data_IF_219853164052
#
_entry.id   IF_219853164052
#
_cell.length_a   1.000
_cell.length_b   1.000
_cell.length_c   1.000
_cell.angle_alpha   90.00
_cell.angle_beta   90.00
_cell.angle_gamma   90.00
#
_symmetry.space_group_name_H-M   'P 1'
#
loop_
_entity.id
_entity.type
_entity.pdbx_description
1 polymer ?
#
# COMPACT_ATOMS: atom_id res chain seq x y z
N UNK A 1 -7.63 5.72 4.48
CA UNK A 1 -6.91 6.63 3.56
C UNK A 1 -5.52 5.74 3.08
N UNK A 2 -5.08 4.88 3.72
CA UNK A 2 -4.30 3.92 2.92
C UNK A 2 -3.89 3.22 1.47
N UNK A 3 -5.76 2.75 1.28
CA UNK A 3 -6.61 2.23 0.13
C UNK A 3 -6.60 2.93 -0.93
N UNK A 4 -6.60 4.49 -0.60
CA UNK A 4 -7.06 5.26 -2.12
C UNK A 4 -5.55 5.38 -2.50
N UNK A 5 -4.81 5.44 -1.56
CA UNK A 5 -3.24 5.93 -1.64
C UNK A 5 -1.93 4.65 -2.37
N UNK A 6 -2.78 3.21 -1.77
CA UNK A 6 -2.51 2.56 -2.96
C UNK A 6 -3.17 2.27 -3.77
N UNK A 7 -4.10 2.67 -4.81
CA UNK A 7 -4.58 2.75 -5.49
C UNK A 7 -4.04 3.93 -6.89
N UNK A 8 -3.14 4.64 -5.84
CA UNK A 8 -2.72 5.63 -7.37
C UNK A 8 -0.86 5.21 -7.66
N UNK A 9 -0.65 4.89 -8.86
CA UNK A 9 0.63 4.49 -9.22
C UNK A 9 1.58 5.24 -9.08
N UNK A 10 1.39 6.54 -8.79
CA UNK A 10 2.85 7.32 -8.92
C UNK A 10 3.45 7.03 -7.03
N UNK A 11 2.47 6.83 -6.15
CA UNK A 11 2.68 6.61 -5.08
C UNK A 11 3.98 5.28 -4.73
N UNK A 12 4.94 5.57 -4.16
CA UNK A 12 5.21 3.66 -4.09
C UNK A 12 4.69 3.78 -2.16
N UNK A 13 5.02 2.53 -1.79
CA UNK A 13 4.48 1.60 -0.22
C UNK A 13 5.52 2.56 0.82
N UNK A 14 6.75 2.81 0.19
CA UNK A 14 7.28 3.86 1.46
C UNK A 14 7.15 5.47 1.10
N UNK A 15 6.70 5.77 0.30
CA UNK A 15 6.01 7.48 0.44
C UNK A 15 4.73 7.38 1.30
N UNK A 16 3.86 6.06 1.20
CA UNK A 16 2.45 5.98 1.70
C UNK A 16 2.77 5.33 2.94
N UNK A 17 4.02 5.01 3.44
CA UNK A 17 4.17 4.80 5.06
C UNK A 17 4.40 6.16 5.56
N UNK A 18 5.66 6.76 5.18
CA UNK A 18 5.99 8.21 5.57
C UNK A 18 4.88 9.15 5.72
N UNK A 19 4.14 9.28 4.56
CA UNK A 19 2.34 10.04 4.71
C UNK A 19 1.70 9.90 5.87
N UNK A 20 1.51 8.68 6.07
CA UNK A 20 1.00 7.83 7.19
C UNK A 20 1.47 8.02 8.88
N UNK A 21 2.72 8.75 8.66
CA UNK A 21 3.22 8.94 10.38
C UNK A 21 3.87 8.01 10.31
N UNK A 22 4.19 6.34 9.53
CA UNK A 22 4.81 5.02 9.91
C UNK A 22 6.32 5.38 10.13
N UNK A 23 6.89 4.90 11.26
CA UNK A 23 8.54 5.06 11.58
C UNK A 23 8.89 4.17 9.80
N UNK A 24 8.41 3.22 9.85
CA UNK A 24 9.24 2.57 8.90
C UNK A 24 7.94 1.51 7.89
N UNK A 25 8.38 1.69 7.07
CA UNK A 25 7.86 0.58 5.99
C UNK A 25 7.40 -0.59 6.05
N UNK A 26 8.31 -1.31 7.12
CA UNK A 26 7.66 -3.07 7.43
C UNK A 26 6.93 -2.85 8.30
N UNK A 27 7.07 -1.75 9.23
CA UNK A 27 5.75 -1.54 10.14
C UNK A 27 4.23 -1.46 9.93
N UNK A 28 4.92 -0.49 8.51
CA UNK A 28 3.41 -0.14 7.99
C UNK A 28 2.61 -1.26 7.42
N UNK A 29 3.31 -2.53 6.86
CA UNK A 29 3.73 -3.72 6.19
C UNK A 29 3.08 -4.57 6.68
N UNK A 30 3.16 -4.94 7.93
CA UNK A 30 3.02 -5.63 9.17
C UNK A 30 1.45 -5.08 9.20
N UNK A 31 1.14 -4.10 9.51
CA UNK A 31 -0.06 -3.12 10.02
C UNK A 31 -0.91 -3.13 9.14
N UNK A 32 -0.84 -2.82 7.81
CA UNK A 32 -1.36 -2.84 6.61
C UNK A 32 -2.04 -4.23 6.35
N UNK A 33 -1.32 -5.30 6.53
CA UNK A 33 -1.86 -6.87 6.00
C UNK A 33 -2.57 -7.39 7.56
N UNK A 34 -2.51 -7.20 8.99
CA UNK A 34 -3.33 -7.28 9.60
C UNK A 34 -4.49 -6.99 9.97
N UNK A 35 -4.67 -5.60 9.11
CA UNK A 35 -5.76 -4.56 8.72
C UNK A 35 -6.50 -5.27 7.53
N UNK A 36 -6.01 -5.69 6.75
CA UNK A 36 -6.64 -6.25 5.22
C UNK A 36 -6.89 -7.21 4.70
N UNK A 37 -5.70 -8.34 5.31
CA UNK A 37 -5.63 -9.51 5.24
C UNK A 37 -4.63 -9.79 4.20
N UNK A 38 -3.79 -8.47 3.51
CA UNK A 38 -2.93 -9.00 2.54
C UNK A 38 -2.20 -7.77 2.53
N UNK A 39 -0.84 -8.07 1.82
CA UNK A 39 0.28 -7.01 2.00
C UNK A 39 -0.11 -5.96 0.97
N UNK A 40 0.55 -4.73 1.64
CA UNK A 40 0.77 -3.24 0.38
C UNK A 40 0.65 -3.41 -1.01
N UNK A 41 1.71 -4.21 -1.56
CA UNK A 41 2.15 -4.99 -2.65
C UNK A 41 1.44 -5.51 -3.35
N UNK A 42 0.56 -6.71 -2.67
CA UNK A 42 -0.18 -7.79 -3.28
C UNK A 42 -2.15 -6.62 -3.52
N UNK A 43 -2.02 -5.85 -2.56
CA UNK A 43 -2.78 -4.88 -2.68
C UNK A 43 -2.89 -4.04 -3.94
N UNK A 44 -1.72 -3.73 -4.03
CA UNK A 44 -1.71 -2.81 -5.33
C UNK A 44 -1.18 -3.29 -6.74
N UNK A 45 -0.94 -4.77 -6.90
CA UNK A 45 -0.66 -5.66 -7.57
C UNK A 45 -2.24 -6.32 -8.54
N UNK A 46 -3.23 -5.71 -7.52
CA UNK A 46 -4.82 -6.14 -7.74
C UNK A 46 -5.07 -5.25 -8.43
N UNK A 47 -4.92 -4.24 -7.67
CA UNK A 47 -5.30 -2.91 -8.06
C UNK A 47 -4.54 -2.54 -9.92
N UNK A 48 -3.45 -2.25 -9.91
CA UNK A 48 -2.32 -2.23 -10.95
C UNK A 48 -2.49 -2.90 -12.47
N UNK A 49 -3.04 -4.42 -12.04
CA UNK A 49 -3.60 -5.01 -13.06
C UNK A 49 -4.37 -5.11 -13.75
N UNK A 50 -6.12 -4.12 -13.50
CA UNK A 50 -7.03 -3.83 -14.20
C UNK A 50 -6.30 -2.33 -14.93
N UNK A 51 -5.24 -1.58 -14.96
CA UNK A 51 -5.02 -0.96 -16.16
C UNK A 51 -3.72 -1.16 -17.36
N UNK A 52 -3.93 -2.94 -17.44
CA UNK A 52 -2.82 -3.08 -18.14
C UNK A 52 -3.65 -4.18 -19.19
N UNK A 53 -4.74 -3.88 -18.96
CA UNK A 53 -5.55 -5.02 -20.08
C UNK A 53 -6.49 -4.02 -20.73
#
# INVERSE_FOLDING_TARGET
QSKRMLGNPAMTIDQISRTLGFSSPAYFTRTFRKLTGETPSDFRSKRGQADVR
#
